data_IF_647911534510
#
_entry.id   IF_647911534510
#
_cell.length_a   1.000
_cell.length_b   1.000
_cell.length_c   1.000
_cell.angle_alpha   90.00
_cell.angle_beta   90.00
_cell.angle_gamma   90.00
#
_symmetry.space_group_name_H-M   'P 1'
#
loop_
_entity.id
_entity.type
_entity.pdbx_description
1 polymer ?
#
# COMPACT_ATOMS: atom_id res chain seq x y z
N UNK A 1 -34.94 40.21 11.94
CA UNK A 1 -33.52 40.59 11.04
C UNK A 1 -32.27 40.28 12.75
N UNK A 2 -32.74 40.27 13.28
CA UNK A 2 -32.20 40.06 14.95
C UNK A 2 -31.38 38.14 14.56
N UNK A 3 -33.03 37.64 14.65
CA UNK A 3 -32.46 36.34 15.07
C UNK A 3 -31.50 35.47 13.77
N UNK A 4 -31.60 36.34 12.79
CA UNK A 4 -30.69 35.94 11.77
C UNK A 4 -28.89 35.84 11.79
N UNK A 5 -28.86 37.89 12.73
CA UNK A 5 -27.74 37.96 12.92
C UNK A 5 -27.53 36.63 14.41
N UNK A 6 -28.60 36.43 15.40
CA UNK A 6 -27.54 35.75 16.42
C UNK A 6 -27.17 34.30 15.90
N UNK A 7 -27.93 33.81 15.01
CA UNK A 7 -27.60 32.61 14.05
C UNK A 7 -26.22 32.73 13.44
N UNK A 8 -26.13 33.75 12.69
CA UNK A 8 -25.20 33.61 12.43
C UNK A 8 -23.50 33.76 12.91
N UNK A 9 -24.10 34.88 14.44
CA UNK A 9 -23.07 34.84 15.37
C UNK A 9 -22.80 33.33 16.36
N UNK A 10 -23.77 32.45 16.28
CA UNK A 10 -23.11 31.39 17.23
C UNK A 10 -22.44 30.33 16.15
N UNK A 11 -22.91 30.50 14.71
CA UNK A 11 -22.40 29.61 13.75
C UNK A 11 -20.80 30.40 13.62
N UNK A 12 -20.61 31.51 13.43
CA UNK A 12 -18.93 31.56 13.16
C UNK A 12 -18.46 31.48 14.86
N UNK A 13 -19.15 31.48 15.85
CA UNK A 13 -18.08 31.34 17.38
C UNK A 13 -17.71 29.82 17.59
N UNK A 14 -18.93 28.78 16.79
CA UNK A 14 -18.52 27.04 16.75
C UNK A 14 -17.68 26.94 15.65
N UNK A 15 -17.39 27.88 14.53
CA UNK A 15 -16.67 28.02 13.45
C UNK A 15 -15.29 28.22 14.16
N UNK A 16 -14.88 28.96 14.73
CA UNK A 16 -13.65 29.40 15.45
C UNK A 16 -13.34 28.56 16.63
N UNK A 17 -13.84 28.23 17.45
CA UNK A 17 -13.56 26.73 18.46
C UNK A 17 -13.38 25.50 17.95
N UNK A 18 -13.52 25.38 16.58
CA UNK A 18 -13.40 23.74 15.95
C UNK A 18 -12.20 24.15 15.31
N UNK A 19 -11.62 25.47 14.99
CA UNK A 19 -10.59 26.05 13.85
C UNK A 19 -9.12 25.97 14.66
N UNK A 20 -10.05 26.52 15.95
CA UNK A 20 -8.39 27.06 16.97
C UNK A 20 -7.78 25.59 17.73
N UNK A 21 -8.95 24.36 17.81
CA UNK A 21 -8.65 23.60 19.20
C UNK A 21 -7.88 22.53 17.77
N UNK A 22 -7.62 22.01 16.77
CA UNK A 22 -7.45 21.01 15.83
C UNK A 22 -5.89 20.87 15.75
N UNK A 23 -5.42 22.04 15.83
CA UNK A 23 -3.26 22.19 15.43
C UNK A 23 -2.68 22.14 16.28
N UNK A 24 -3.04 21.57 17.78
CA UNK A 24 -1.96 21.13 18.72
C UNK A 24 -2.19 20.07 19.58
N UNK A 25 -2.50 18.60 18.84
CA UNK A 25 -1.44 17.53 19.70
C UNK A 25 -1.26 17.12 18.48
N UNK A 26 0.15 16.88 18.37
CA UNK A 26 0.51 15.35 17.79
C UNK A 26 0.43 14.07 18.65
N UNK A 27 -0.90 13.45 17.72
CA UNK A 27 -0.93 12.01 17.99
C UNK A 27 0.32 11.48 18.54
N UNK A 28 0.62 10.39 19.86
CA UNK A 28 1.75 9.86 19.44
C UNK A 28 1.55 8.64 19.03
N UNK A 29 2.77 8.71 17.88
CA UNK A 29 2.91 7.98 16.93
C UNK A 29 2.33 6.57 17.41
N UNK A 30 2.33 5.71 18.11
CA UNK A 30 1.25 4.54 18.51
C UNK A 30 -0.06 4.71 18.87
N UNK A 31 -0.92 6.19 18.97
CA UNK A 31 -2.02 6.29 18.84
C UNK A 31 -2.83 6.29 17.37
N UNK A 32 -1.50 7.02 16.53
CA UNK A 32 -1.76 7.36 15.20
C UNK A 32 -1.99 5.94 14.35
N UNK A 33 -0.98 5.62 14.56
CA UNK A 33 -0.89 3.95 14.04
C UNK A 33 -2.25 3.14 14.34
N UNK A 34 -2.47 3.01 15.55
CA UNK A 34 -3.69 2.15 15.92
C UNK A 34 -5.62 2.89 15.47
N UNK A 35 -5.00 3.72 15.23
CA UNK A 35 -6.68 4.46 14.42
C UNK A 35 -6.29 4.41 13.36
N UNK A 36 -5.51 4.32 12.35
CA UNK A 36 -5.26 4.11 11.10
C UNK A 36 -5.84 2.33 10.94
N UNK A 37 -5.05 1.67 11.76
CA UNK A 37 -5.22 0.12 11.59
C UNK A 37 -6.95 0.26 11.66
N UNK A 38 -7.54 0.65 12.43
CA UNK A 38 -9.03 0.60 13.19
C UNK A 38 -10.11 1.37 11.74
N UNK A 39 -9.42 1.88 10.46
CA UNK A 39 -9.79 2.76 9.38
C UNK A 39 -9.73 1.77 7.93
N UNK A 40 -8.97 0.40 8.15
CA UNK A 40 -8.88 -0.07 7.05
C UNK A 40 -10.17 -0.72 6.87
N UNK A 41 -10.56 -0.95 5.28
CA UNK A 41 -11.97 -1.27 5.46
C UNK A 41 -11.82 -3.07 5.71
N UNK A 42 -12.90 -3.14 6.11
CA UNK A 42 -12.99 -5.03 6.00
C UNK A 42 -12.99 -5.91 5.13
N UNK A 43 -12.35 -6.75 4.77
CA UNK A 43 -12.10 -7.52 3.16
C UNK A 43 -13.64 -7.83 3.08
N UNK A 44 -13.97 -7.81 2.00
CA UNK A 44 -15.45 -7.88 1.33
C UNK A 44 -15.33 -9.48 1.32
N UNK A 45 -16.20 -10.97 2.27
CA UNK A 45 -15.78 -12.44 1.90
C UNK A 45 -16.76 -12.24 0.29
N UNK A 46 -17.15 -11.64 -0.23
CA UNK A 46 -17.69 -12.33 -1.41
C UNK A 46 -17.11 -11.66 -2.51
N UNK A 47 -15.49 -11.23 -2.88
CA UNK A 47 -14.68 -10.66 -3.93
C UNK A 47 -13.76 -12.02 -3.78
N UNK A 48 -13.16 -12.71 -4.59
CA UNK A 48 -12.12 -13.60 -4.69
C UNK A 48 -10.87 -12.78 -3.76
N UNK A 49 -10.24 -13.38 -3.16
CA UNK A 49 -8.94 -13.37 -2.38
C UNK A 49 -7.80 -12.47 -3.90
N UNK A 50 -7.22 -11.76 -3.87
CA UNK A 50 -6.09 -11.53 -4.14
C UNK A 50 -4.86 -11.98 -3.53
N UNK A 51 -4.47 -13.18 -4.70
CA UNK A 51 -3.99 -14.74 -3.57
C UNK A 51 -2.63 -14.28 -4.63
N UNK A 52 -1.26 -14.12 -4.94
CA UNK A 52 -0.18 -14.58 -5.54
C UNK A 52 0.38 -16.01 -5.05
N UNK A 53 1.10 -16.96 -5.70
CA UNK A 53 1.42 -17.99 -5.67
C UNK A 53 2.53 -18.31 -4.64
N UNK A 54 2.92 -19.03 -3.57
CA UNK A 54 3.91 -19.02 -2.86
C UNK A 54 4.90 -18.83 -3.16
N UNK A 55 5.51 -18.76 -4.42
CA UNK A 55 7.03 -18.37 -5.37
C UNK A 55 6.97 -16.92 -6.65
N UNK A 56 6.14 -15.91 -6.66
CA UNK A 56 5.53 -14.95 -7.64
C UNK A 56 6.42 -14.77 -8.66
N UNK A 57 5.95 -14.88 -9.59
CA UNK A 57 6.95 -14.59 -10.47
C UNK A 57 6.68 -13.29 -10.90
N UNK A 58 7.85 -12.10 -11.65
CA UNK A 58 7.10 -10.97 -12.22
C UNK A 58 6.23 -10.99 -12.72
N UNK A 59 6.05 -11.49 -13.48
CA UNK A 59 4.86 -11.93 -14.02
C UNK A 59 3.21 -12.01 -13.61
N UNK A 60 3.42 -12.97 -12.29
CA UNK A 60 2.62 -12.92 -11.37
C UNK A 60 1.77 -11.88 -11.18
N UNK A 61 2.88 -10.96 -10.57
CA UNK A 61 2.65 -8.93 -10.05
C UNK A 61 2.11 -8.82 -10.73
N UNK A 62 2.16 -8.68 -12.24
CA UNK A 62 2.29 -7.74 -13.09
C UNK A 62 0.07 -7.94 -13.41
N UNK A 63 0.28 -9.22 -13.09
CA UNK A 63 -1.58 -9.94 -13.18
C UNK A 63 -2.24 -9.08 -12.20
N UNK A 64 -1.83 -8.85 -11.12
CA UNK A 64 -2.66 -8.64 -10.04
C UNK A 64 -3.64 -7.35 -9.75
N UNK A 65 -4.44 -7.94 -9.93
CA UNK A 65 -5.53 -6.28 -9.94
C UNK A 65 -6.24 -6.23 -8.15
N UNK A 66 -6.14 -4.87 -8.02
CA UNK A 66 -7.41 -4.92 -6.64
C UNK A 66 -8.52 -4.23 -6.32
N UNK A 67 -9.32 -4.37 -5.78
CA UNK A 67 -10.63 -4.08 -5.75
C UNK A 67 -10.36 -2.59 -4.95
N UNK A 68 -11.78 -1.68 -5.71
CA UNK A 68 -11.47 -0.45 -5.18
C UNK A 68 -12.16 -0.13 -4.21
N UNK A 69 -11.59 0.66 -2.93
CA UNK A 69 -12.16 0.79 -1.88
C UNK A 69 -12.44 2.47 -1.32
N UNK A 70 -13.06 2.93 -0.71
CA UNK A 70 -13.60 3.87 0.42
C UNK A 70 -12.42 4.52 0.83
N UNK A 71 -11.87 3.75 1.21
CA UNK A 71 -10.39 4.05 2.06
C UNK A 71 -9.28 3.27 1.79
N UNK A 72 -8.92 3.13 0.62
CA UNK A 72 -8.11 2.26 -0.27
C UNK A 72 -6.89 3.17 -0.25
N UNK A 73 -5.68 2.42 -0.71
CA UNK A 73 -4.57 2.94 -1.37
C UNK A 73 -4.83 3.85 -2.86
N UNK A 74 -3.81 4.66 -2.81
CA UNK A 74 -4.00 5.27 -4.32
C UNK A 74 -3.95 4.28 -5.22
N UNK A 75 -4.66 3.64 -6.55
CA UNK A 75 -4.50 3.20 -7.74
C UNK A 75 -2.95 3.10 -8.15
N UNK A 76 -3.01 4.86 -8.71
CA UNK A 76 -1.63 4.99 -9.09
C UNK A 76 -0.24 5.10 -8.22
N UNK A 77 -0.50 4.88 -7.25
CA UNK A 77 0.35 4.71 -6.66
C UNK A 77 1.23 3.69 -6.20
N UNK A 78 0.28 2.78 -6.00
CA UNK A 78 -0.11 0.99 -5.40
C UNK A 78 0.30 -0.18 -7.37
N UNK A 79 0.19 0.98 -8.37
CA UNK A 79 0.37 -0.11 -9.48
C UNK A 79 1.82 1.10 -9.88
N UNK A 80 2.32 1.71 -10.00
CA UNK A 80 3.37 2.46 -9.81
C UNK A 80 4.83 1.80 -8.85
N UNK A 81 4.42 1.44 -7.46
CA UNK A 81 5.40 0.27 -6.92
C UNK A 81 5.43 -1.23 -7.37
N UNK A 82 4.44 -1.41 -7.75
CA UNK A 82 3.60 -2.95 -7.93
C UNK A 82 4.75 -2.91 -9.65
N UNK A 83 4.35 -2.01 -10.08
CA UNK A 83 5.50 -1.89 -11.44
C UNK A 83 6.91 -2.20 -11.01
N UNK A 84 7.39 -1.11 -10.28
CA UNK A 84 8.78 -1.28 -10.09
C UNK A 84 9.32 -2.35 -9.29
N UNK A 85 8.43 -3.19 -8.35
CA UNK A 85 8.30 -4.55 -7.48
C UNK A 85 8.26 -5.56 -8.95
N UNK A 86 7.53 -5.88 -9.62
CA UNK A 86 7.61 -6.72 -11.31
C UNK A 86 8.81 -6.53 -11.60
N UNK A 87 9.66 -5.36 -12.05
CA UNK A 87 10.82 -4.95 -12.69
C UNK A 87 12.16 -5.78 -11.74
N UNK A 88 12.05 -5.36 -10.81
CA UNK A 88 12.97 -5.65 -9.53
C UNK A 88 13.59 -7.14 -9.17
N UNK A 89 12.13 -8.34 -9.50
CA UNK A 89 11.85 -9.22 -9.23
C UNK A 89 12.27 -9.90 -10.45
N UNK A 90 12.20 -9.39 -11.72
CA UNK A 90 12.90 -9.85 -12.99
C UNK A 90 14.04 -10.01 -12.93
N UNK A 91 14.49 -8.70 -12.56
CA UNK A 91 16.23 -8.86 -12.54
C UNK A 91 16.81 -9.75 -11.81
N UNK A 92 16.42 -9.83 -10.05
CA UNK A 92 16.67 -10.51 -9.41
C UNK A 92 16.62 -12.33 -10.49
N UNK A 93 15.31 -12.90 -10.73
CA UNK A 93 15.37 -14.29 -11.30
C UNK A 93 16.08 -14.58 -12.48
N UNK A 94 16.72 -12.96 -13.43
CA UNK A 94 17.53 -13.41 -14.18
C UNK A 94 18.72 -13.39 -13.77
N UNK A 95 19.13 -12.74 -12.21
CA UNK A 95 20.73 -12.89 -12.08
C UNK A 95 21.02 -14.67 -11.31
N UNK A 96 19.51 -15.23 -10.80
CA UNK A 96 19.67 -16.33 -10.18
C UNK A 96 19.94 -17.23 -11.59
N UNK A 97 18.91 -17.30 -12.37
CA UNK A 97 19.36 -18.51 -13.72
C UNK A 97 20.37 -18.31 -14.08
N UNK A 98 21.39 -16.89 -14.02
CA UNK A 98 22.35 -16.92 -14.55
C UNK A 98 23.39 -17.29 -13.72
N UNK A 99 23.54 -17.43 -12.63
CA UNK A 99 24.97 -17.91 -11.27
C UNK A 99 24.38 -19.48 -11.15
N UNK A 100 22.97 -20.13 -11.56
CA UNK A 100 22.84 -21.40 -11.55
C UNK A 100 23.30 -21.81 -12.76
N UNK A 101 23.04 -21.22 -13.82
CA UNK A 101 24.36 -22.05 -15.26
C UNK A 101 25.33 -21.78 -14.63
N UNK A 102 26.01 -20.84 -14.45
CA UNK A 102 27.62 -21.10 -14.04
C UNK A 102 28.11 -21.99 -13.06
N UNK A 103 27.06 -22.13 -11.64
CA UNK A 103 27.37 -23.31 -11.08
C UNK A 103 27.40 -24.85 -11.60
N UNK A 104 26.53 -24.94 -12.50
CA UNK A 104 26.34 -26.05 -13.10
C UNK A 104 27.37 -26.57 -14.24
N UNK A 105 27.83 -25.56 -14.87
CA UNK A 105 28.70 -25.43 -15.81
C UNK A 105 30.14 -26.05 -14.57
N UNK A 106 30.16 -24.85 -13.63
CA UNK A 106 31.48 -25.68 -12.62
C UNK A 106 31.08 -27.08 -12.35
N UNK A 107 29.90 -27.53 -11.69
CA UNK A 107 30.05 -29.01 -11.57
C UNK A 107 30.52 -29.67 -12.54
N UNK A 108 29.92 -29.87 -14.36
CA UNK A 108 29.84 -30.40 -15.19
C UNK A 108 31.77 -30.94 -15.47
N UNK A 109 32.67 -29.35 -15.51
CA UNK A 109 33.97 -29.51 -15.81
C UNK A 109 34.80 -30.16 -15.01
N UNK A 110 34.62 -30.76 -13.45
CA UNK A 110 35.21 -31.21 -12.44
C UNK A 110 35.04 -32.67 -12.67
N UNK A 111 34.28 -33.36 -13.76
CA UNK A 111 34.68 -34.88 -13.53
C UNK A 111 35.51 -35.35 -14.84
N UNK A 112 36.34 -35.02 -15.46
CA UNK A 112 37.20 -35.25 -16.26
C UNK A 112 38.36 -35.07 -15.98
N UNK A 113 39.29 -35.45 -15.30
CA UNK A 113 40.44 -35.48 -14.88
C UNK A 113 41.01 -36.82 -13.62
#
# INVERSE_FOLDING_TARGET
MTLLLVFLAIAVLGLATAFGIGRLRPPSAGTAVLTAVQGLAEPDPRLPPVLLPEHPAAADVARVRFPVALRGYRMGQVDEVLDRLAAALGERDARIRDLEAAAGDSLSGGSGK
#
